data_IF_641123322568
#
_entry.id   IF_641123322568
#
_cell.length_a   1.000
_cell.length_b   1.000
_cell.length_c   1.000
_cell.angle_alpha   90.00
_cell.angle_beta   90.00
_cell.angle_gamma   90.00
#
_symmetry.space_group_name_H-M   'P 1'
#
loop_
_entity.id
_entity.type
_entity.pdbx_description
1 polymer ?
#
# COMPACT_ATOMS: atom_id res chain seq x y z
N UNK A 1 -10.75 7.59 -7.93
CA UNK A 1 -9.70 7.56 -7.82
C UNK A 1 -9.74 5.77 -7.98
N UNK A 2 -8.33 5.71 -8.05
CA UNK A 2 -7.74 4.02 -8.74
C UNK A 2 -7.59 3.52 -7.32
N UNK A 3 -7.97 1.97 -7.05
CA UNK A 3 -7.31 1.46 -6.07
C UNK A 3 -6.44 1.08 -5.43
N UNK A 4 -5.18 1.96 -6.34
CA UNK A 4 -3.70 1.81 -6.37
C UNK A 4 -3.43 3.15 -5.35
N UNK A 5 -4.16 4.23 -5.84
CA UNK A 5 -4.07 5.46 -4.97
C UNK A 5 -4.50 5.36 -3.53
N UNK A 6 -5.02 4.70 -3.64
CA UNK A 6 -5.92 4.38 -2.07
C UNK A 6 -4.75 4.05 -1.34
N UNK A 7 -4.72 2.74 -2.16
CA UNK A 7 -3.36 1.72 -1.23
C UNK A 7 -2.27 2.73 -0.93
N UNK A 8 -1.71 3.51 -1.75
CA UNK A 8 -0.61 4.17 -1.80
C UNK A 8 -0.92 5.47 -0.56
N UNK A 9 -1.57 5.86 -0.57
CA UNK A 9 -2.48 6.74 0.70
C UNK A 9 -2.28 6.04 1.45
N UNK A 10 -3.20 4.75 1.72
CA UNK A 10 -3.36 3.98 2.84
C UNK A 10 -1.72 3.59 3.81
N UNK A 11 -0.93 3.26 2.77
CA UNK A 11 0.53 3.18 3.29
C UNK A 11 1.25 4.04 3.75
N UNK A 12 1.29 5.31 3.01
CA UNK A 12 1.63 6.60 3.78
C UNK A 12 1.17 7.05 5.12
N UNK A 13 -0.03 7.11 4.90
CA UNK A 13 -0.65 7.46 6.17
C UNK A 13 -0.58 6.15 7.79
N UNK A 14 -0.14 4.85 7.59
CA UNK A 14 -0.12 3.97 8.46
C UNK A 14 1.00 3.53 8.22
N UNK A 15 2.06 3.66 7.70
CA UNK A 15 3.62 3.66 8.27
C UNK A 15 4.20 4.17 9.10
N UNK A 16 4.91 3.76 9.82
CA UNK A 16 5.92 4.31 10.51
C UNK A 16 7.43 4.20 10.37
N UNK A 17 7.99 5.24 10.42
CA UNK A 17 9.24 4.95 10.11
C UNK A 17 9.78 4.43 8.28
N UNK A 18 8.26 4.51 7.11
CA UNK A 18 8.22 3.67 6.31
C UNK A 18 8.37 2.24 6.76
N UNK A 19 7.93 1.65 7.40
CA UNK A 19 7.52 0.77 7.79
C UNK A 19 5.95 0.61 8.45
N UNK A 20 5.02 -0.51 7.61
CA UNK A 20 4.14 -1.09 8.21
C UNK A 20 4.16 -2.80 8.33
N UNK A 21 4.15 -2.54 10.13
CA UNK A 21 4.30 -4.04 9.98
C UNK A 21 2.80 -4.91 10.01
N UNK A 22 2.79 -6.29 9.08
CA UNK A 22 1.61 -6.56 9.06
C UNK A 22 0.92 -7.15 10.53
N UNK A 23 -0.66 -7.07 10.61
CA UNK A 23 -0.93 -7.62 12.05
C UNK A 23 -1.74 -8.76 11.25
N UNK A 24 -1.51 -9.98 12.09
CA UNK A 24 -2.49 -11.10 11.99
C UNK A 24 -3.91 -10.94 11.58
N UNK A 25 -4.43 -9.88 12.39
CA UNK A 25 -5.53 -9.59 11.75
C UNK A 25 -6.34 -8.44 11.05
N UNK A 26 -5.04 -7.86 10.52
CA UNK A 26 -5.53 -6.89 9.38
C UNK A 26 -5.03 -8.03 8.31
N UNK A 27 -5.75 -8.83 7.84
CA UNK A 27 -5.47 -9.60 6.63
C UNK A 27 -5.77 -8.73 5.37
N UNK A 28 -5.38 -9.41 4.15
CA UNK A 28 -5.73 -8.81 2.80
C UNK A 28 -7.45 -8.02 2.78
N UNK A 29 -7.47 -9.49 3.21
CA UNK A 29 -9.71 -9.13 3.04
C UNK A 29 -9.85 -7.47 3.91
N UNK A 30 -9.54 -7.54 5.11
CA UNK A 30 -9.69 -6.06 6.00
C UNK A 30 -9.34 -5.10 5.17
N UNK A 31 -7.61 -4.78 4.56
CA UNK A 31 -7.65 -3.96 3.86
C UNK A 31 -8.15 -3.70 2.64
N UNK A 32 -8.34 -4.68 1.96
CA UNK A 32 -9.59 -3.96 1.01
C UNK A 32 -10.76 -3.79 1.16
N UNK A 33 -11.28 -4.33 2.32
CA UNK A 33 -12.49 -3.62 2.23
C UNK A 33 -12.21 -1.85 2.91
N UNK A 34 -11.25 -2.25 3.55
CA UNK A 34 -11.01 -0.31 3.84
C UNK A 34 -11.03 0.52 2.57
N UNK A 35 -10.22 0.02 2.00
CA UNK A 35 -10.38 0.44 0.74
C UNK A 35 -11.26 0.79 -0.62
N UNK A 36 -12.28 -0.11 -0.15
CA UNK A 36 -13.50 -0.18 -0.82
C UNK A 36 -13.21 -0.99 -2.09
N UNK A 37 -12.62 -1.76 -2.15
CA UNK A 37 -12.28 -3.10 -2.99
C UNK A 37 -12.50 -4.62 -2.59
N UNK A 38 -11.99 -5.76 -3.10
CA UNK A 38 -11.69 -6.58 -2.71
C UNK A 38 -10.35 -7.30 -3.04
N UNK A 39 -10.11 -8.32 -2.49
CA UNK A 39 -8.50 -9.14 -2.50
C UNK A 39 -8.07 -8.77 -3.38
N UNK A 40 -8.09 -9.22 -4.78
CA UNK A 40 -7.48 -10.16 -6.14
C UNK A 40 -6.87 -8.98 -6.42
N UNK A 41 -8.08 -7.73 -6.38
CA UNK A 41 -7.86 -6.00 -6.96
C UNK A 41 -6.73 -5.56 -5.88
N UNK A 42 -6.74 -5.88 -4.91
CA UNK A 42 -5.89 -4.99 -4.11
C UNK A 42 -4.27 -5.56 -4.03
N UNK A 43 -4.45 -7.11 -4.45
CA UNK A 43 -3.19 -7.76 -4.51
C UNK A 43 -2.55 -7.11 -6.13
N UNK A 44 -3.35 -6.94 -6.80
CA UNK A 44 -2.70 -6.36 -8.08
C UNK A 44 -1.83 -5.31 -7.71
N UNK A 45 -2.98 -4.16 -7.20
CA UNK A 45 -2.14 -2.54 -6.63
C UNK A 45 -1.14 -2.76 -5.80
N UNK A 46 -0.68 -3.78 -4.90
CA UNK A 46 0.61 -4.01 -4.11
C UNK A 46 1.91 -4.34 -5.14
N UNK A 47 1.16 -6.04 -6.11
CA UNK A 47 2.26 -5.99 -6.94
C UNK A 47 2.74 -4.78 -7.99
N UNK A 48 1.68 -3.97 -8.58
CA UNK A 48 2.24 -2.80 -9.23
C UNK A 48 3.12 -1.70 -8.33
N UNK A 49 2.72 -1.79 -6.82
CA UNK A 49 4.13 -1.12 -6.51
C UNK A 49 5.04 -1.17 -6.11
N UNK A 50 4.88 -2.95 -5.88
CA UNK A 50 6.02 -3.54 -5.74
C UNK A 50 7.18 -3.37 -7.01
N UNK A 51 6.85 -3.91 -8.31
CA UNK A 51 7.28 -3.99 -9.71
C UNK A 51 7.69 -2.66 -10.07
N UNK A 52 7.08 -1.49 -9.90
CA UNK A 52 7.92 -0.06 -10.07
C UNK A 52 8.65 0.67 -8.76
N UNK A 53 9.01 -0.52 -7.56
CA UNK A 53 9.84 -0.43 -6.80
C UNK A 53 9.85 1.03 -5.67
N UNK A 54 8.42 1.04 -5.84
CA UNK A 54 8.33 1.88 -4.46
C UNK A 54 8.59 1.18 -3.33
N UNK A 55 7.67 0.26 -3.19
CA UNK A 55 7.66 -1.21 -1.77
C UNK A 55 8.42 -2.08 -2.37
N UNK A 56 8.70 -2.55 -1.08
CA UNK A 56 8.94 -4.16 -0.95
C UNK A 56 8.14 -4.46 0.36
N UNK A 57 7.37 -5.71 -0.03
CA UNK A 57 6.46 -6.45 1.16
C UNK A 57 7.02 -8.12 1.14
N UNK A 58 6.99 -8.59 2.58
CA UNK A 58 6.90 -9.99 2.86
C UNK A 58 6.01 -10.47 3.83
N UNK A 59 5.56 -11.24 4.40
CA UNK A 59 4.53 -12.03 5.55
C UNK A 59 4.53 -10.81 6.86
N UNK A 60 5.89 -10.75 6.50
CA UNK A 60 5.83 -9.88 8.74
C UNK A 60 5.48 -8.02 7.97
N UNK A 61 6.00 -7.45 7.02
CA UNK A 61 5.97 -5.87 6.60
C UNK A 61 5.90 -5.69 5.53
N UNK A 62 5.67 -4.20 5.25
CA UNK A 62 5.85 -3.29 4.10
C UNK A 62 6.55 -2.39 4.12
N UNK A 63 7.71 -2.26 2.97
CA UNK A 63 8.56 -1.30 3.44
C UNK A 63 8.54 -0.43 2.02
N UNK A 64 8.09 0.98 2.56
CA UNK A 64 8.23 1.82 1.30
C UNK A 64 9.64 2.36 1.01
N UNK A 65 10.27 1.79 0.04
CA UNK A 65 11.08 2.16 -0.66
C UNK A 65 11.67 3.69 -1.24
N UNK A 66 10.64 3.95 -1.58
CA UNK A 66 10.47 5.17 -2.36
C UNK A 66 9.29 6.51 -2.00
N UNK A 67 9.24 7.20 -0.79
CA UNK A 67 8.45 7.65 -0.64
C UNK A 67 7.95 8.68 -1.53
N UNK A 68 8.57 9.59 -1.60
CA UNK A 68 8.29 10.92 -2.99
C UNK A 68 7.59 10.32 -3.95
N UNK A 69 8.06 8.93 -4.69
CA UNK A 69 7.02 8.57 -5.80
C UNK A 69 5.91 7.94 -5.04
N UNK A 70 6.17 7.26 -3.66
CA UNK A 70 4.37 6.70 -3.66
C UNK A 70 3.83 7.65 -3.34
N UNK A 71 4.04 9.23 -2.55
CA UNK A 71 3.05 9.99 -2.71
C UNK A 71 2.81 11.05 -3.88
N UNK A 72 3.06 10.80 -5.30
CA UNK A 72 3.04 11.19 -6.04
C UNK A 72 2.14 9.81 -6.75
N UNK A 73 1.76 8.83 -6.59
CA UNK A 73 0.74 7.51 -6.52
C UNK A 73 -0.43 7.44 -5.72
N UNK A 74 -0.24 8.35 -4.69
CA UNK A 74 -1.80 8.75 -3.87
C UNK A 74 -1.87 9.83 -4.24
N UNK A 75 -1.38 10.85 -5.09
CA UNK A 75 -2.12 12.24 -5.60
C UNK A 75 -1.70 13.51 -4.41
N UNK A 76 -0.85 12.78 -4.04
CA UNK A 76 -0.20 13.83 -2.45
C UNK A 76 0.18 15.13 -3.17
N UNK A 77 0.87 14.95 -4.24
CA UNK A 77 2.20 16.07 -4.84
C UNK A 77 1.39 17.27 -5.56
N UNK A 78 1.57 18.50 -5.04
CA UNK A 78 1.34 19.76 -5.35
C UNK A 78 1.13 19.94 -6.55
#
# INVERSE_FOLDING_TARGET
>A
RTVESRLARYLLQTASGDILWRQRWATQAEIAARLGTVPDVLNRAFRDLAEDGLIVMDRQRIVILDREALEGRAGLEP
#
